data_IF_257917125930
#
_entry.id   IF_257917125930
#
_cell.length_a   1.000
_cell.length_b   1.000
_cell.length_c   1.000
_cell.angle_alpha   90.00
_cell.angle_beta   90.00
_cell.angle_gamma   90.00
#
_symmetry.space_group_name_H-M   'P 1'
#
loop_
_entity.id
_entity.type
_entity.pdbx_description
1 polymer ?
#
# COMPACT_ATOMS: atom_id res chain seq x y z
N UNK A 1 -13.06 9.50 6.55
CA UNK A 1 -12.13 9.00 5.89
C UNK A 1 -11.10 8.08 6.53
N UNK A 2 -10.49 6.56 5.83
CA UNK A 2 -10.14 6.56 6.60
C UNK A 2 -8.71 6.93 6.36
N UNK A 3 -8.31 7.67 7.20
CA UNK A 3 -6.84 8.67 8.30
C UNK A 3 -5.93 7.21 8.84
N UNK A 4 -4.85 6.48 7.96
CA UNK A 4 -4.18 5.82 8.87
C UNK A 4 -3.88 6.88 10.14
N UNK A 5 -3.96 6.33 10.91
CA UNK A 5 -2.98 6.78 12.43
C UNK A 5 -2.29 6.07 12.92
N UNK A 6 -1.71 4.65 12.02
CA UNK A 6 -0.32 4.00 12.16
C UNK A 6 -0.35 3.66 10.81
N UNK A 7 1.38 2.82 10.92
CA UNK A 7 1.52 2.13 9.80
C UNK A 7 2.19 1.18 10.28
N UNK A 8 2.60 -0.28 9.73
CA UNK A 8 3.34 -1.45 9.90
C UNK A 8 3.79 -1.61 8.57
N UNK A 9 5.06 -1.51 9.11
CA UNK A 9 6.36 -2.31 8.37
C UNK A 9 6.81 -3.41 8.36
N UNK A 10 6.98 -4.29 7.56
CA UNK A 10 7.17 -5.68 7.21
C UNK A 10 8.25 -6.00 6.28
N UNK A 11 9.43 -6.60 6.61
CA UNK A 11 10.36 -7.07 5.46
C UNK A 11 10.23 -8.41 5.45
N UNK A 12 9.91 -9.13 4.36
CA UNK A 12 9.08 -10.66 4.43
C UNK A 12 10.49 -11.62 3.86
N UNK A 13 10.39 -13.11 3.96
CA UNK A 13 11.78 -13.51 3.52
C UNK A 13 12.22 -13.63 2.36
N UNK A 14 12.10 -12.40 1.61
CA UNK A 14 12.69 -11.84 0.18
C UNK A 14 12.11 -12.82 -1.11
N UNK A 15 11.39 -14.10 -0.86
CA UNK A 15 10.13 -14.59 -2.25
C UNK A 15 10.03 -14.38 -3.00
N UNK A 16 9.79 -13.02 -2.76
CA UNK A 16 8.96 -11.82 -4.23
C UNK A 16 7.31 -12.16 -3.98
N UNK A 17 7.03 -12.12 -2.53
CA UNK A 17 5.51 -11.82 -2.01
C UNK A 17 5.38 -10.64 -2.77
N UNK A 18 3.72 -11.17 -3.28
CA UNK A 18 2.91 -10.54 -4.17
C UNK A 18 1.65 -10.25 -3.92
N UNK A 19 0.60 -9.05 -3.28
CA UNK A 19 -0.26 -8.55 -3.01
C UNK A 19 -0.99 -9.21 -4.07
N UNK A 20 -2.28 -10.49 -3.66
CA UNK A 20 -3.35 -10.71 -4.88
C UNK A 20 -4.54 -10.51 -4.50
N UNK A 21 -5.05 -9.36 -3.03
CA UNK A 21 -6.17 -8.99 -2.44
C UNK A 21 -5.85 -8.01 -1.60
N UNK A 22 -6.62 -6.88 -1.75
CA UNK A 22 -6.93 -5.76 -0.78
C UNK A 22 -8.39 -5.54 -0.60
N UNK A 23 -8.75 -5.69 0.31
CA UNK A 23 -10.07 -5.15 0.71
C UNK A 23 -10.09 -4.24 1.89
N UNK A 24 -10.51 -2.82 1.20
CA UNK A 24 -10.75 -2.00 1.92
C UNK A 24 -12.42 -1.69 2.03
N UNK A 25 -13.01 -2.14 2.79
CA UNK A 25 -14.21 -1.49 3.62
C UNK A 25 -14.22 -0.28 4.59
N UNK A 26 -15.40 0.30 5.20
CA UNK A 26 -15.94 1.32 5.82
C UNK A 26 -15.19 0.69 7.52
N UNK A 27 -14.72 -0.45 7.51
CA UNK A 27 -14.58 -1.10 8.81
C UNK A 27 -12.99 -1.79 8.54
N UNK A 28 -12.57 -3.06 8.80
CA UNK A 28 -11.56 -3.58 8.79
C UNK A 28 -10.52 -2.99 6.88
N UNK A 29 -9.29 -3.48 6.78
CA UNK A 29 -8.63 -3.10 5.96
C UNK A 29 -7.66 -4.45 6.10
N UNK A 30 -7.34 -5.54 5.36
CA UNK A 30 -6.35 -6.17 4.87
C UNK A 30 -6.02 -6.22 3.21
N UNK A 31 -5.08 -7.19 3.65
CA UNK A 31 -3.74 -7.17 2.26
C UNK A 31 -3.37 -7.86 2.40
N UNK A 32 -4.04 -9.20 1.48
CA UNK A 32 -3.08 -10.63 1.59
C UNK A 32 -2.09 -10.89 0.49
N UNK A 33 -1.19 -11.56 0.77
CA UNK A 33 0.42 -11.38 -0.26
C UNK A 33 0.52 -13.15 -0.46
N UNK A 34 0.77 -13.46 -1.51
CA UNK A 34 1.44 -15.18 -1.95
C UNK A 34 2.24 -15.38 -2.39
N UNK A 35 3.38 -16.23 -2.80
CA UNK A 35 4.07 -16.28 -3.48
C UNK A 35 3.75 -16.36 -4.66
N UNK A 36 4.91 -16.19 -5.90
CA UNK A 36 5.19 -15.80 -7.03
C UNK A 36 3.74 -17.02 -7.96
N UNK A 37 2.99 -16.39 -9.05
CA UNK A 37 2.53 -17.47 -9.20
C UNK A 37 0.75 -18.03 -8.36
N UNK A 38 0.82 -17.48 -7.08
CA UNK A 38 -0.27 -18.27 -6.31
C UNK A 38 -1.33 -16.88 -6.39
N UNK A 39 -2.41 -17.60 -5.98
CA UNK A 39 -3.39 -16.83 -5.80
C UNK A 39 -4.43 -17.32 -4.39
N UNK A 40 -5.90 -15.98 -4.33
CA UNK A 40 -6.76 -16.77 -3.28
C UNK A 40 -7.73 -18.07 -3.47
N UNK A 41 -7.73 -18.53 -4.83
CA UNK A 41 -8.00 -19.67 -4.87
C UNK A 41 -6.66 -20.80 -4.37
N UNK A 42 -5.90 -20.22 -5.12
CA UNK A 42 -4.83 -21.71 -5.23
C UNK A 42 -3.57 -20.85 -4.73
N UNK A 43 -3.48 -21.48 -3.22
CA UNK A 43 -1.84 -21.06 -2.20
C UNK A 43 -1.84 -22.11 -1.49
N UNK A 44 -0.30 -22.40 -1.04
CA UNK A 44 0.58 -23.12 0.01
C UNK A 44 0.69 -21.54 1.32
N UNK A 45 0.77 -20.98 0.91
CA UNK A 45 1.79 -20.07 1.79
C UNK A 45 0.75 -18.71 1.72
N UNK A 46 0.61 -18.49 2.27
CA UNK A 46 -0.29 -17.11 2.34
C UNK A 46 0.15 -15.91 3.75
N UNK A 47 0.80 -14.61 3.34
CA UNK A 47 0.84 -14.00 4.54
C UNK A 47 0.14 -12.46 4.07
N UNK A 48 -0.73 -12.51 5.10
CA UNK A 48 -1.81 -11.50 5.46
C UNK A 48 -1.12 -10.14 6.29
N UNK A 49 -1.79 -8.79 6.18
CA UNK A 49 -1.88 -7.70 6.98
C UNK A 49 -3.50 -6.94 7.22
N UNK A 50 -3.66 -7.03 8.60
CA UNK A 50 -4.92 -6.63 8.76
C UNK A 50 -4.87 -5.61 9.50
N UNK A 51 -5.85 -4.60 9.57
CA UNK A 51 -6.49 -3.69 11.20
C UNK A 51 -7.74 -3.99 11.46
N UNK A 52 -7.60 -3.91 12.64
CA UNK A 52 -9.09 -4.50 13.35
C UNK A 52 -9.60 -3.33 14.31
N UNK A 53 -10.35 -2.68 13.73
CA UNK A 53 -10.79 -1.02 14.69
C UNK A 53 -11.36 -1.57 15.57
N UNK A 54 -11.56 -0.66 16.62
CA UNK A 54 -11.75 -0.71 17.75
C UNK A 54 -11.08 -1.85 18.60
N UNK A 55 -10.22 -2.45 18.48
CA UNK A 55 -9.78 -3.55 18.62
C UNK A 55 -8.87 -3.56 20.10
N UNK A 56 -8.09 -2.35 20.45
CA UNK A 56 -7.41 -1.70 21.04
C UNK A 56 -8.78 -1.36 22.96
N UNK A 57 -10.10 -1.56 22.57
CA UNK A 57 -11.10 -1.86 23.53
C UNK A 57 -11.13 -2.88 24.92
N UNK A 58 -9.87 -4.21 24.19
CA UNK A 58 -9.13 -4.82 25.10
C UNK A 58 -8.47 -4.88 26.21
N UNK A 59 -7.89 -3.48 26.14
CA UNK A 59 -6.58 -2.59 27.12
C UNK A 59 -5.66 -3.45 27.35
N UNK A 60 -5.40 -4.34 27.11
CA UNK A 60 -3.79 -5.32 27.45
C UNK A 60 -3.84 -6.34 26.49
N UNK A 61 -2.82 -6.74 26.04
CA UNK A 61 -2.26 -8.03 24.97
C UNK A 61 -3.11 -8.94 25.37
N UNK A 62 -3.14 -9.50 26.44
CA UNK A 62 -3.46 -10.79 27.16
C UNK A 62 -4.78 -11.08 26.95
N UNK A 63 -5.72 -9.43 27.38
CA UNK A 63 -6.77 -9.90 27.31
C UNK A 63 -7.50 -9.83 25.05
N UNK A 64 -6.69 -9.07 24.41
CA UNK A 64 -6.93 -9.47 23.51
C UNK A 64 -6.88 -10.62 22.65
N UNK A 65 -6.01 -11.49 23.09
CA UNK A 65 -5.31 -12.79 22.68
C UNK A 65 -6.55 -13.74 23.19
N UNK A 66 -6.65 -13.51 24.29
CA UNK A 66 -8.19 -14.17 24.96
C UNK A 66 -9.29 -14.17 23.92
N UNK A 67 -9.74 -13.12 23.63
CA UNK A 67 -10.48 -12.92 22.67
C UNK A 67 -10.54 -13.29 21.27
N UNK A 68 -9.37 -13.19 20.84
CA UNK A 68 -9.30 -13.88 19.53
C UNK A 68 -8.91 -14.81 19.65
N UNK A 69 -8.73 -15.57 20.64
CA UNK A 69 -8.95 -17.45 20.58
C UNK A 69 -10.59 -17.97 20.90
N UNK A 70 -10.70 -17.15 21.68
CA UNK A 70 -12.56 -17.43 21.93
C UNK A 70 -12.92 -17.22 20.75
N UNK A 71 -13.03 -16.02 19.87
CA UNK A 71 -13.51 -15.67 18.77
C UNK A 71 -13.14 -16.80 17.87
N UNK A 72 -11.75 -17.30 17.39
CA UNK A 72 -11.25 -18.89 16.95
C UNK A 72 -12.28 -19.83 16.98
N UNK A 73 -12.17 -20.34 18.19
CA UNK A 73 -12.55 -21.32 18.70
C UNK A 73 -14.11 -21.81 18.33
N UNK A 74 -14.99 -20.46 18.77
CA UNK A 74 -15.84 -20.40 18.72
C UNK A 74 -16.73 -20.75 17.44
N UNK A 75 -15.84 -20.55 15.96
CA UNK A 75 -15.87 -20.21 14.70
C UNK A 75 -15.41 -21.98 14.24
N UNK A 76 -14.22 -22.34 15.21
CA UNK A 76 -13.66 -23.64 14.70
C UNK A 76 -12.87 -24.40 16.05
N UNK A 77 -13.99 -25.39 16.30
CA UNK A 77 -13.89 -25.72 17.62
C UNK A 77 -12.64 -26.59 18.08
N UNK A 78 -12.13 -27.13 16.95
CA UNK A 78 -10.97 -27.97 17.19
C UNK A 78 -9.21 -27.07 17.04
N UNK A 79 -9.14 -26.02 16.77
CA UNK A 79 -8.63 -24.75 16.77
C UNK A 79 -7.82 -24.75 18.26
N UNK A 80 -6.18 -25.43 17.86
CA UNK A 80 -5.42 -25.30 19.08
C UNK A 80 -4.29 -24.34 18.73
N UNK A 81 -4.25 -23.52 19.80
CA UNK A 81 -3.04 -22.01 19.97
C UNK A 81 -1.77 -22.69 21.24
N UNK A 82 -0.80 -21.69 21.02
CA UNK A 82 0.13 -21.76 21.61
C UNK A 82 0.87 -20.06 21.48
N UNK A 83 1.56 -19.83 22.46
CA UNK A 83 1.92 -18.56 22.46
C UNK A 83 3.33 -18.82 22.29
N UNK A 84 3.80 -17.72 21.61
CA UNK A 84 5.29 -18.07 21.13
C UNK A 84 6.04 -16.81 21.36
N UNK A 85 5.11 -15.79 21.64
CA UNK A 85 5.76 -14.21 22.56
C UNK A 85 4.68 -13.62 22.83
N UNK A 86 5.28 -13.20 24.03
CA UNK A 86 4.04 -11.94 25.18
C UNK A 86 4.93 -10.83 25.46
N UNK A 87 4.68 -9.77 25.08
CA UNK A 87 5.40 -8.39 25.45
C UNK A 87 3.52 -7.44 26.09
N UNK A 88 3.72 -6.34 26.84
CA UNK A 88 2.95 -5.43 27.05
C UNK A 88 2.08 -5.18 25.79
N UNK A 89 2.71 -4.89 24.35
CA UNK A 89 1.84 -4.24 23.32
C UNK A 89 1.94 -5.17 22.12
N UNK A 90 2.48 -6.32 22.39
CA UNK A 90 2.35 -7.36 21.05
C UNK A 90 2.45 -8.84 21.56
N UNK A 91 1.77 -9.72 20.70
CA UNK A 91 2.17 -11.25 21.17
C UNK A 91 1.89 -12.05 19.74
N UNK A 92 2.73 -12.98 19.41
CA UNK A 92 2.99 -13.66 18.83
C UNK A 92 2.21 -15.38 19.04
N UNK A 93 1.05 -15.93 18.31
CA UNK A 93 0.23 -16.99 18.70
C UNK A 93 0.58 -17.90 17.32
N UNK A 94 0.59 -18.87 17.57
CA UNK A 94 0.85 -19.83 16.42
C UNK A 94 -0.89 -20.91 17.05
N UNK A 95 -1.38 -20.91 15.66
CA UNK A 95 -2.61 -21.36 15.97
C UNK A 95 -2.95 -22.68 14.60
N UNK A 96 -3.71 -23.70 15.23
CA UNK A 96 -3.86 -24.79 14.16
C UNK A 96 -5.21 -25.53 14.12
N UNK A 97 -5.78 -25.53 13.21
CA UNK A 97 -7.01 -26.04 12.99
C UNK A 97 -7.01 -26.66 11.76
N UNK A 98 -8.55 -27.33 11.58
CA UNK A 98 -8.51 -27.89 10.60
C UNK A 98 -9.18 -27.40 9.48
N UNK A 99 -8.86 -27.75 8.17
CA UNK A 99 -9.06 -26.97 6.71
C UNK A 99 -10.81 -27.16 6.46
N UNK A 100 -11.18 -26.25 5.82
CA UNK A 100 -12.17 -26.95 4.57
C UNK A 100 -11.99 -28.34 3.86
N UNK A 101 -10.82 -28.43 3.92
CA UNK A 101 -10.15 -30.15 3.25
C UNK A 101 -9.96 -30.30 4.94
N UNK A 102 -10.69 -31.72 5.00
CA UNK A 102 -10.67 -32.59 5.99
C UNK A 102 -9.59 -32.94 6.40
N UNK A 103 -8.53 -32.97 5.55
CA UNK A 103 -7.12 -33.93 5.64
C UNK A 103 -6.12 -32.67 5.64
N UNK A 104 -6.06 -32.09 5.19
CA UNK A 104 -5.12 -30.27 5.76
C UNK A 104 -5.61 -30.04 6.74
N UNK A 105 -4.17 -29.82 7.55
CA UNK A 105 -4.33 -28.71 8.52
C UNK A 105 -4.04 -27.52 8.16
N UNK A 106 -4.85 -26.69 8.69
CA UNK A 106 -4.16 -25.44 8.60
C UNK A 106 -3.49 -24.94 10.13
N UNK A 107 -2.16 -24.19 9.65
CA UNK A 107 -1.43 -23.47 10.71
C UNK A 107 -1.40 -22.18 10.43
N UNK A 108 -1.11 -21.44 11.34
CA UNK A 108 -1.21 -19.84 11.06
C UNK A 108 -0.34 -19.26 12.03
N UNK A 109 1.04 -18.13 11.94
CA UNK A 109 1.62 -17.56 12.93
C UNK A 109 1.28 -16.14 12.97
N UNK A 110 0.45 -15.53 13.98
CA UNK A 110 0.11 -15.01 14.16
C UNK A 110 0.38 -13.47 14.94
N UNK A 111 0.54 -12.50 14.43
CA UNK A 111 1.20 -11.35 15.43
C UNK A 111 0.15 -10.60 15.75
N UNK A 112 -0.37 -9.91 17.01
CA UNK A 112 -1.20 -9.03 17.60
C UNK A 112 -0.32 -7.80 17.68
N UNK A 113 -0.79 -6.41 17.46
CA UNK A 113 -0.17 -5.24 17.98
C UNK A 113 -0.87 -4.61 18.34
N UNK A 114 -0.75 -3.90 19.47
CA UNK A 114 -1.29 -2.87 19.74
C UNK A 114 -1.56 -1.52 19.45
N UNK A 115 -2.32 -0.88 19.20
CA UNK A 115 -2.47 0.55 18.69
C UNK A 115 -3.00 1.63 20.20
N UNK A 116 -3.00 2.56 20.17
CA UNK A 116 -3.75 3.62 20.58
C UNK A 116 -5.46 3.47 20.46
N UNK A 117 -5.82 2.91 19.02
CA UNK A 117 -6.94 2.84 18.85
C UNK A 117 -7.41 1.57 18.23
N UNK A 118 -6.47 0.86 17.70
CA UNK A 118 -6.49 -0.21 17.05
C UNK A 118 -5.85 -1.00 17.30
N UNK A 119 -6.09 -2.61 16.61
CA UNK A 119 -5.13 -4.14 16.62
C UNK A 119 -4.50 -4.02 15.15
N UNK A 120 -3.35 -4.05 14.73
CA UNK A 120 -2.83 -4.77 13.86
C UNK A 120 -2.39 -6.36 14.07
N UNK A 121 -2.78 -6.38 13.05
CA UNK A 121 -2.57 -8.37 12.48
C UNK A 121 -1.80 -8.22 11.60
N UNK A 122 -0.90 -9.20 11.87
CA UNK A 122 0.20 -9.83 10.64
C UNK A 122 0.15 -11.26 10.73
N UNK A 123 -0.31 -11.88 10.05
CA UNK A 123 -0.69 -13.34 10.18
C UNK A 123 0.30 -14.42 8.69
N UNK A 124 1.16 -15.02 9.30
CA UNK A 124 1.47 -16.32 7.79
C UNK A 124 1.01 -17.41 7.82
N UNK A 125 -0.06 -18.00 6.76
CA UNK A 125 -0.43 -18.94 6.91
C UNK A 125 0.31 -20.14 6.32
N UNK A 126 0.42 -21.62 6.54
CA UNK A 126 0.70 -22.62 5.51
C UNK A 126 -0.37 -23.47 5.63
N UNK A 127 -0.31 -24.12 4.10
CA UNK A 127 -1.67 -25.41 4.05
C UNK A 127 -0.74 -26.49 3.77
N UNK A 128 -0.96 -27.50 4.85
CA UNK A 128 -0.61 -29.04 4.66
C UNK A 128 -0.30 -29.86 5.84
N UNK A 129 0.07 -31.17 5.25
CA UNK A 129 -0.58 -32.02 6.24
C UNK A 129 0.70 -32.08 6.89
N UNK A 130 1.99 -31.93 6.86
CA UNK A 130 3.06 -31.59 7.45
C UNK A 130 3.39 -30.52 8.39
N UNK A 131 3.58 -30.79 9.67
CA UNK A 131 3.92 -29.55 10.29
C UNK A 131 5.25 -28.72 9.68
N UNK A 132 4.95 -27.42 9.65
CA UNK A 132 6.53 -26.07 9.43
C UNK A 132 7.53 -26.82 10.60
N UNK A 133 8.66 -27.08 10.08
CA UNK A 133 10.11 -27.20 10.48
C UNK A 133 10.00 -26.03 11.81
N UNK A 134 11.23 -26.43 12.77
CA UNK A 134 11.43 -25.11 13.53
C UNK A 134 12.15 -24.36 12.94
N UNK A 135 13.16 -24.58 11.59
CA UNK A 135 13.84 -23.48 11.26
C UNK A 135 12.56 -22.50 10.25
N UNK A 136 11.65 -23.10 9.92
CA UNK A 136 10.66 -21.90 9.26
C UNK A 136 9.72 -21.27 10.30
N UNK A 137 9.47 -21.68 11.78
CA UNK A 137 8.76 -21.26 12.50
C UNK A 137 9.83 -20.16 13.34
N UNK A 138 10.99 -20.25 13.15
CA UNK A 138 11.85 -19.33 14.07
C UNK A 138 12.70 -18.32 12.92
N UNK A 139 12.18 -18.71 11.59
CA UNK A 139 12.44 -17.72 10.72
C UNK A 139 11.10 -16.37 10.56
N UNK A 140 10.21 -16.92 10.79
CA UNK A 140 8.61 -16.66 10.77
C UNK A 140 8.33 -15.83 12.09
N UNK A 141 8.75 -16.29 13.28
CA UNK A 141 8.68 -15.40 14.32
C UNK A 141 9.60 -14.51 14.17
N UNK A 142 11.02 -14.26 13.76
CA UNK A 142 11.83 -13.48 13.52
C UNK A 142 11.23 -12.21 12.56
N UNK A 143 10.76 -12.52 11.32
CA UNK A 143 10.27 -11.66 10.63
C UNK A 143 8.79 -10.89 11.44
N UNK A 144 8.14 -11.64 11.94
CA UNK A 144 6.93 -11.14 12.75
C UNK A 144 7.20 -10.25 13.66
N UNK A 145 8.12 -10.65 14.62
CA UNK A 145 8.59 -9.37 15.55
C UNK A 145 9.50 -8.28 14.92
N UNK A 146 10.30 -8.48 13.62
CA UNK A 146 10.57 -7.40 13.09
C UNK A 146 10.02 -6.09 12.47
N UNK A 147 9.07 -6.47 12.28
CA UNK A 147 7.98 -5.90 12.39
C UNK A 147 7.59 -4.67 13.30
N UNK A 148 7.26 -3.43 12.32
CA UNK A 148 7.52 -2.34 13.20
C UNK A 148 5.80 -1.30 13.36
N UNK A 149 5.41 -0.79 14.52
CA UNK A 149 4.44 -0.58 14.14
C UNK A 149 4.40 1.40 14.87
N UNK A 150 4.37 2.06 13.66
CA UNK A 150 4.89 3.43 14.05
C UNK A 150 3.52 4.60 13.53
N UNK A 151 3.07 5.61 14.80
CA UNK A 151 2.43 6.55 14.65
C UNK A 151 2.32 7.24 13.30
N UNK A 152 1.67 7.66 12.59
CA UNK A 152 1.54 8.09 11.43
C UNK A 152 1.46 10.06 12.12
N UNK A 153 3.04 9.98 11.80
CA UNK A 153 3.27 11.31 12.61
C UNK A 153 4.65 11.76 13.66
N UNK A 154 4.64 10.21 14.18
CA UNK A 154 5.65 10.14 15.59
C UNK A 154 7.42 9.82 14.58
N UNK A 155 7.94 10.69 14.28
CA UNK A 155 9.37 11.06 13.53
C UNK A 155 10.21 9.57 14.76
N UNK A 156 10.82 8.64 14.26
CA UNK A 156 12.00 8.57 14.23
C UNK A 156 12.41 7.43 13.76
N UNK A 157 12.92 8.05 12.48
CA UNK A 157 14.61 7.46 12.42
C UNK A 157 15.40 6.27 12.13
N UNK A 158 14.95 5.30 11.25
CA UNK A 158 16.02 4.56 10.16
C UNK A 158 15.90 4.16 9.33
N UNK A 159 15.91 4.24 8.30
CA UNK A 159 16.33 3.78 7.37
C UNK A 159 17.23 4.58 6.60
N UNK A 160 18.80 4.10 5.63
CA UNK A 160 19.57 4.69 5.24
C UNK A 160 19.10 6.06 4.43
N UNK A 161 19.90 6.89 4.66
CA UNK A 161 19.41 8.25 4.05
C UNK A 161 19.24 8.46 2.59
N UNK A 162 17.67 8.52 2.08
CA UNK A 162 17.60 9.29 0.84
C UNK A 162 17.06 10.86 2.15
N UNK A 163 17.84 11.75 1.22
CA UNK A 163 18.09 12.97 2.18
C UNK A 163 16.36 13.50 2.46
N UNK A 164 15.85 13.60 4.36
CA UNK A 164 14.64 14.33 4.46
C UNK A 164 14.70 15.45 3.66
N UNK A 165 15.46 16.25 3.25
CA UNK A 165 14.99 17.69 2.78
C UNK A 165 14.83 17.17 0.87
N UNK A 166 14.89 16.33 0.28
CA UNK A 166 14.30 16.08 -1.26
C UNK A 166 12.71 15.82 -0.83
N UNK A 167 12.49 14.46 -0.28
CA UNK A 167 11.20 14.04 -0.03
C UNK A 167 10.42 15.69 0.79
N UNK A 168 10.55 16.56 1.41
CA UNK A 168 10.17 17.94 1.22
C UNK A 168 9.95 18.81 0.53
N UNK A 169 10.99 19.14 -0.25
CA UNK A 169 11.19 20.06 -1.58
C UNK A 169 10.30 19.29 -2.59
N UNK A 170 9.97 17.40 -2.71
CA UNK A 170 9.19 17.57 -3.68
C UNK A 170 7.85 17.88 -3.45
N UNK A 171 7.61 17.40 -2.34
CA UNK A 171 6.06 17.29 -1.62
C UNK A 171 6.03 19.02 -1.89
N UNK A 172 6.52 19.71 -1.44
CA UNK A 172 6.18 21.10 -1.51
C UNK A 172 6.40 21.66 -3.10
N UNK A 173 7.04 21.22 -3.97
CA UNK A 173 6.91 21.07 -5.63
C UNK A 173 5.61 21.00 -6.16
N UNK A 174 5.42 19.49 -5.32
CA UNK A 174 3.41 19.48 -5.65
C UNK A 174 2.88 19.91 -5.54
N UNK A 175 2.67 20.49 -4.48
CA UNK A 175 1.64 21.21 -3.62
C UNK A 175 1.40 22.47 -4.33
N UNK A 176 2.48 23.28 -5.00
CA UNK A 176 2.86 24.33 -5.66
C UNK A 176 2.36 24.24 -7.13
N UNK A 177 2.50 22.87 -7.85
CA UNK A 177 1.89 22.79 -8.97
C UNK A 177 0.46 22.61 -8.76
N UNK A 178 -0.15 21.89 -7.73
CA UNK A 178 -1.43 21.65 -6.90
C UNK A 178 -2.12 22.99 -7.00
N UNK A 179 -1.50 23.94 -6.20
CA UNK A 179 -1.81 25.06 -6.14
C UNK A 179 -2.55 25.97 -7.56
N UNK A 180 -0.97 25.98 -8.44
CA UNK A 180 -1.20 26.38 -10.04
C UNK A 180 -2.55 25.77 -10.98
N UNK A 181 -2.62 24.52 -10.91
CA UNK A 181 -3.18 23.66 -11.29
C UNK A 181 -4.96 23.90 -10.92
N UNK A 182 -5.02 24.39 -9.86
CA UNK A 182 -6.28 24.47 -9.51
C UNK A 182 -6.99 25.34 -10.11
N UNK A 183 -6.15 26.89 -10.05
CA UNK A 183 -6.76 28.20 -10.69
C UNK A 183 -7.27 28.02 -12.20
N UNK A 184 -6.21 27.07 -13.27
CA UNK A 184 -6.62 26.80 -14.07
C UNK A 184 -5.62 25.43 -14.72
N UNK A 185 -6.43 24.94 -14.71
CA UNK A 185 -5.81 23.16 -15.01
C UNK A 185 -5.26 23.78 -16.64
N UNK A 186 -5.61 24.56 -17.43
CA UNK A 186 -4.22 24.68 -18.99
C UNK A 186 -3.46 25.19 -18.46
N UNK A 187 -2.98 25.20 -17.14
CA UNK A 187 -1.46 25.33 -16.67
C UNK A 187 -0.75 24.18 -16.79
N UNK A 188 -1.30 23.40 -16.73
CA UNK A 188 -0.33 22.03 -16.89
C UNK A 188 0.09 21.85 -18.33
N UNK A 189 0.24 22.84 -19.07
CA UNK A 189 0.81 23.05 -20.40
C UNK A 189 1.82 22.72 -20.24
N UNK A 190 2.63 24.09 -19.26
CA UNK A 190 3.95 24.66 -19.45
C UNK A 190 4.97 23.31 -18.53
N UNK A 191 4.17 22.43 -18.33
CA UNK A 191 4.53 21.11 -17.43
C UNK A 191 4.78 19.90 -18.48
N UNK A 192 4.10 20.02 -20.10
CA UNK A 192 4.53 19.30 -21.22
C UNK A 192 5.33 18.32 -21.37
N UNK A 193 5.76 17.09 -21.18
CA UNK A 193 6.71 16.24 -21.01
C UNK A 193 6.94 16.46 -22.72
N UNK A 194 8.14 16.83 -23.53
CA UNK A 194 8.64 16.32 -24.67
C UNK A 194 9.30 14.92 -24.88
N UNK A 195 9.73 15.20 -26.06
CA UNK A 195 10.05 13.12 -26.55
C UNK A 195 10.94 12.73 -25.54
N UNK A 196 12.36 13.68 -25.05
CA UNK A 196 12.95 12.81 -24.19
C UNK A 196 13.11 12.50 -22.87
N UNK A 197 11.84 13.11 -22.43
CA UNK A 197 11.08 12.69 -21.45
C UNK A 197 10.14 11.40 -21.02
N UNK A 198 9.34 11.78 -22.44
CA UNK A 198 8.49 10.53 -22.48
C UNK A 198 9.42 9.26 -22.50
N UNK A 199 10.55 9.32 -23.13
CA UNK A 199 11.56 8.55 -23.60
C UNK A 199 12.33 7.71 -22.40
N UNK A 200 12.37 8.71 -21.14
CA UNK A 200 13.21 8.42 -20.00
C UNK A 200 12.20 7.86 -19.51
N UNK A 201 10.95 7.77 -19.41
CA UNK A 201 10.00 7.03 -18.63
C UNK A 201 9.45 5.56 -19.60
N UNK A 202 9.49 5.62 -20.75
CA UNK A 202 9.20 4.12 -21.58
C UNK A 202 9.88 3.03 -21.48
N UNK A 203 9.69 2.14 -21.48
CA UNK A 203 10.03 0.55 -21.24
C UNK A 203 10.80 0.10 -22.48
N UNK A 204 9.92 1.03 -23.43
CA UNK A 204 10.49 0.29 -25.07
C UNK A 204 10.15 1.32 -25.79
N UNK A 205 10.73 0.88 -26.82
CA UNK A 205 10.35 2.40 -28.05
C UNK A 205 8.67 2.08 -28.37
N UNK A 206 8.15 0.90 -28.36
CA UNK A 206 6.81 0.68 -28.93
C UNK A 206 6.01 1.39 -27.58
N UNK A 207 6.38 1.25 -26.21
CA UNK A 207 5.62 2.22 -25.24
C UNK A 207 5.90 3.86 -25.27
N UNK A 208 6.86 3.92 -25.75
CA UNK A 208 7.20 5.13 -26.14
C UNK A 208 6.20 5.82 -27.49
N UNK A 209 6.15 5.16 -28.33
CA UNK A 209 4.88 5.49 -29.66
C UNK A 209 4.05 5.66 -29.05
N UNK A 210 3.30 4.79 -27.91
CA UNK A 210 1.41 4.57 -27.17
C UNK A 210 1.78 6.04 -26.29
N UNK A 211 3.17 6.75 -25.48
CA UNK A 211 3.19 7.80 -24.63
C UNK A 211 3.33 9.17 -25.59
N UNK A 212 3.85 9.23 -26.26
CA UNK A 212 3.96 10.60 -27.19
C UNK A 212 2.26 10.53 -27.86
N UNK A 213 1.63 9.19 -28.55
CA UNK A 213 0.04 9.35 -28.80
C UNK A 213 -0.58 9.79 -27.76
N UNK A 214 -0.45 9.21 -26.41
CA UNK A 214 -1.76 9.85 -25.67
C UNK A 214 -1.02 11.33 -24.97
N UNK A 215 0.30 11.60 -24.85
CA UNK A 215 0.54 13.25 -24.82
C UNK A 215 -0.30 13.94 -25.63
N UNK A 216 0.14 13.73 -26.73
CA UNK A 216 -0.34 14.21 -28.02
C UNK A 216 -2.14 14.53 -27.85
N UNK A 217 -2.65 13.73 -27.71
CA UNK A 217 -4.13 13.88 -27.16
C UNK A 217 -4.75 14.85 -25.84
N UNK A 218 -4.08 14.22 -24.76
CA UNK A 218 -4.09 14.59 -23.72
C UNK A 218 -4.25 16.80 -23.24
N UNK A 219 -2.98 16.92 -24.49
CA UNK A 219 -2.63 17.89 -24.61
C UNK A 219 -3.60 19.10 -25.59
N UNK A 220 -3.54 18.11 -26.93
CA UNK A 220 -4.97 18.74 -27.55
C UNK A 220 -5.92 19.09 -27.23
N UNK A 221 -6.29 17.88 -26.02
CA UNK A 221 -7.75 18.03 -24.72
C UNK A 221 -7.58 18.97 -23.86
N UNK A 222 -6.93 19.75 -23.55
CA UNK A 222 -6.28 20.68 -22.27
C UNK A 222 -6.84 21.54 -22.39
N UNK A 223 -8.06 22.30 -22.01
CA UNK A 223 -9.12 23.07 -21.59
C UNK A 223 -8.49 24.33 -20.74
N UNK A 224 -8.36 26.16 -21.36
CA UNK A 224 -8.04 26.77 -20.81
C UNK A 224 -9.03 27.46 -19.54
N UNK A 225 -8.75 28.03 -18.60
CA UNK A 225 -10.35 28.99 -17.59
C UNK A 225 -11.13 27.42 -16.70
N UNK A 226 -10.72 26.50 -17.03
CA UNK A 226 -11.02 25.17 -16.12
C UNK A 226 -10.41 25.26 -14.66
N UNK A 227 -11.22 25.29 -13.62
CA UNK A 227 -10.51 24.86 -12.28
C UNK A 227 -10.23 23.11 -12.59
N UNK A 228 -9.40 22.83 -11.79
CA UNK A 228 -8.83 21.34 -11.81
C UNK A 228 -9.69 20.87 -10.40
N UNK A 229 -10.18 21.64 -9.66
CA UNK A 229 -11.40 21.20 -8.67
C UNK A 229 -12.43 21.90 -8.14
N UNK A 230 -13.91 20.93 -7.74
CA UNK A 230 -14.75 21.55 -7.64
C UNK A 230 -14.19 22.95 -6.15
N UNK A 231 -15.28 23.75 -6.06
CA UNK A 231 -14.77 24.83 -5.18
C UNK A 231 -15.11 24.42 -3.78
N UNK A 232 -15.54 23.42 -3.61
CA UNK A 232 -15.93 22.84 -2.30
C UNK A 232 -14.55 21.67 -1.70
N UNK A 233 -13.73 21.58 -2.94
CA UNK A 233 -12.66 20.49 -2.38
C UNK A 233 -11.32 21.27 -2.27
N UNK A 234 -11.04 21.88 -0.89
CA UNK A 234 -10.00 23.12 -0.76
C UNK A 234 -8.98 22.81 -0.45
N UNK A 235 -8.32 20.98 -0.16
CA UNK A 235 -7.15 20.35 0.69
C UNK A 235 -6.90 19.65 -0.37
N UNK A 236 -5.20 19.70 -0.40
CA UNK A 236 -4.44 19.18 -0.92
C UNK A 236 -3.52 17.93 -0.46
N UNK A 237 -4.00 17.00 -0.96
CA UNK A 237 -3.33 15.24 -0.25
C UNK A 237 -2.44 14.84 -1.77
N UNK A 238 -0.70 15.25 -0.82
CA UNK A 238 0.26 14.61 -2.37
C UNK A 238 0.24 12.85 -2.13
N UNK A 239 0.52 12.18 -2.92
CA UNK A 239 0.91 10.42 -3.26
C UNK A 239 1.76 10.35 -4.27
N UNK A 240 2.12 9.32 -3.68
CA UNK A 240 3.36 8.48 -5.20
C UNK A 240 4.38 8.95 -4.21
N UNK A 241 4.63 9.22 -3.67
CA UNK A 241 6.43 9.56 -2.85
C UNK A 241 6.86 8.16 -2.86
N UNK A 242 5.93 6.85 -2.47
CA UNK A 242 6.21 5.38 -2.65
C UNK A 242 5.29 5.22 -3.50
N UNK A 243 6.22 3.97 -4.34
CA UNK A 243 5.00 3.60 -5.99
C UNK A 243 3.93 3.08 -5.02
N UNK A 244 3.54 2.51 -3.86
CA UNK A 244 2.76 1.94 -3.16
C UNK A 244 1.27 2.73 -3.22
N UNK A 245 1.47 4.01 -3.03
CA UNK A 245 0.38 5.37 -3.45
C UNK A 245 -0.06 5.42 -4.32
N UNK A 246 0.65 5.01 -5.76
CA UNK A 246 0.13 5.28 -6.76
C UNK A 246 -1.50 4.37 -7.38
N UNK A 247 -2.07 5.23 -7.73
CA UNK A 247 -3.06 4.52 -8.15
C UNK A 247 -3.15 3.44 -9.18
N UNK A 248 -3.82 1.93 -8.96
CA UNK A 248 -3.76 0.89 -9.36
C UNK A 248 -3.70 0.21 -10.58
N UNK A 249 -3.68 1.84 -11.72
CA UNK A 249 -3.47 1.63 -13.05
C UNK A 249 -2.22 1.71 -13.52
N UNK A 250 -1.35 2.44 -12.68
CA UNK A 250 -0.37 1.99 -12.55
C UNK A 250 0.78 1.01 -12.42
N UNK A 251 0.21 0.48 -11.05
CA UNK A 251 0.61 -0.84 -11.05
C UNK A 251 -0.67 -2.00 -12.18
N UNK A 252 -0.92 -1.90 -12.56
CA UNK A 252 -1.50 -2.53 -13.74
C UNK A 252 -0.46 -2.73 -14.86
N UNK A 253 0.19 -1.75 -15.25
CA UNK A 253 0.44 -1.45 -16.35
C UNK A 253 2.31 -0.90 -16.01
N UNK A 254 2.64 -1.43 -15.15
CA UNK A 254 3.95 -0.98 -14.24
C UNK A 254 5.04 -1.24 -15.46
N UNK A 255 4.80 -2.60 -16.30
CA UNK A 255 5.78 -3.11 -17.38
C UNK A 255 6.06 -2.19 -18.59
N UNK A 256 4.80 -0.79 -18.76
CA UNK A 256 5.16 -0.47 -19.50
C UNK A 256 6.38 0.95 -19.45
N UNK A 257 6.75 1.36 -17.94
CA UNK A 257 7.66 1.98 -17.89
C UNK A 257 8.93 1.45 -17.02
N UNK A 258 9.53 2.26 -17.27
CA UNK A 258 10.89 2.02 -16.34
C UNK A 258 11.11 1.87 -15.25
N UNK A 259 11.53 0.82 -14.77
CA UNK A 259 11.60 0.85 -13.28
C UNK A 259 11.57 2.02 -11.93
N UNK A 260 12.99 2.26 -12.17
CA UNK A 260 13.51 3.79 -11.86
C UNK A 260 12.33 5.06 -12.01
N UNK A 261 11.10 4.97 -13.09
CA UNK A 261 10.59 6.41 -13.14
C UNK A 261 9.63 6.13 -11.30
N UNK A 262 10.25 7.72 -11.00
CA UNK A 262 8.93 7.88 -10.10
C UNK A 262 8.18 8.69 -10.53
N UNK A 263 6.77 8.27 -10.13
CA UNK A 263 5.17 9.18 -10.58
C UNK A 263 4.84 9.59 -9.32
N UNK A 264 4.24 10.98 -9.18
CA UNK A 264 3.84 11.38 -8.42
C UNK A 264 2.69 11.84 -8.21
N UNK A 265 1.63 12.21 -7.71
CA UNK A 265 0.01 12.41 -7.58
C UNK A 265 -0.80 13.61 -6.41
N UNK A 266 -1.85 13.80 -6.81
CA UNK A 266 -2.41 14.70 -6.05
C UNK A 266 -3.50 14.95 -5.71
N UNK A 267 -4.50 14.75 -4.90
CA UNK A 267 -6.12 14.78 -5.14
C UNK A 267 -6.32 16.10 -4.30
N UNK A 268 -7.40 16.97 -5.22
CA UNK A 268 -7.85 17.83 -4.18
C UNK A 268 -9.13 16.85 -3.43
N UNK A 269 -9.66 17.32 -2.34
CA UNK A 269 -10.29 16.66 -1.83
C UNK A 269 -11.12 17.98 -0.49
N UNK A 270 -12.32 17.50 -0.05
CA UNK A 270 -13.31 18.49 0.69
C UNK A 270 -12.45 18.49 1.97
N UNK A 271 -12.76 19.27 3.13
CA UNK A 271 -12.16 18.89 4.12
C UNK A 271 -13.43 17.73 5.32
N UNK A 272 -12.39 16.79 5.77
CA UNK A 272 -13.15 15.50 6.00
C UNK A 272 -13.25 14.17 5.12
N UNK A 273 -13.21 14.69 3.60
CA UNK A 273 -13.43 13.84 3.02
C UNK A 273 -11.89 13.18 2.23
N UNK A 274 -12.03 11.70 1.52
CA UNK A 274 -11.25 11.18 1.74
C UNK A 274 -11.37 10.92 0.08
N UNK A 275 -12.24 11.16 -0.52
CA UNK A 275 -12.14 11.29 -1.85
C UNK A 275 -12.80 12.22 -2.75
N UNK A 276 -11.75 12.39 -3.93
CA UNK A 276 -11.96 13.83 -4.80
C UNK A 276 -11.32 14.01 -6.07
N UNK A 277 -11.14 15.33 -6.62
CA UNK A 277 -10.39 15.28 -8.12
C UNK A 277 -8.98 14.79 -7.52
N UNK A 278 -8.43 13.47 -8.61
CA UNK A 278 -7.16 13.20 -8.46
C UNK A 278 -6.22 13.22 -9.82
N UNK A 279 -5.11 13.44 -9.85
CA UNK A 279 -4.07 14.17 -10.96
C UNK A 279 -2.66 13.69 -10.84
N UNK A 280 -2.79 12.49 -11.33
CA UNK A 280 -1.28 11.28 -11.14
C UNK A 280 -0.43 11.17 -12.43
N UNK A 281 0.46 11.19 -12.46
CA UNK A 281 1.34 11.03 -13.65
C UNK A 281 2.60 12.46 -13.51
N UNK A 282 2.76 12.85 -12.56
CA UNK A 282 3.72 13.70 -12.05
C UNK A 282 5.00 13.11 -12.22
N UNK A 283 5.92 13.56 -12.74
CA UNK A 283 7.47 13.14 -12.34
C UNK A 283 8.66 13.81 -12.56
N UNK A 284 9.58 13.46 -12.44
CA UNK A 284 11.10 14.58 -12.77
C UNK A 284 11.74 13.79 -13.33
N UNK A 285 12.30 14.53 -14.03
CA UNK A 285 13.90 14.37 -14.71
C UNK A 285 15.13 15.80 -14.87
N UNK A 286 16.11 15.34 -14.46
CA UNK A 286 17.13 16.23 -14.56
C UNK A 286 16.62 17.48 -13.43
N UNK A 287 16.06 17.22 -12.72
CA UNK A 287 15.05 18.38 -11.16
C UNK A 287 13.98 19.31 -12.06
N UNK A 288 13.62 18.66 -13.12
CA UNK A 288 12.34 19.60 -13.78
C UNK A 288 11.29 18.95 -13.82
N UNK A 289 10.04 19.34 -13.50
CA UNK A 289 9.14 18.95 -13.33
C UNK A 289 8.34 18.73 -14.85
N UNK A 290 7.75 17.08 -15.15
CA UNK A 290 6.87 17.21 -15.54
C UNK A 290 5.50 16.28 -15.26
N UNK A 291 4.27 16.46 -16.31
CA UNK A 291 2.97 15.81 -16.36
C UNK A 291 2.38 15.03 -17.14
N UNK A 292 1.90 14.18 -17.27
CA UNK A 292 1.27 13.16 -18.10
C UNK A 292 0.13 12.41 -17.38
N UNK A 293 -0.99 13.23 -17.11
CA UNK A 293 -2.13 13.08 -16.48
C UNK A 293 -2.61 11.28 -16.67
N UNK A 294 -2.11 10.32 -15.77
CA UNK A 294 -2.62 9.32 -15.93
C UNK A 294 -1.64 8.66 -16.93
N UNK A 295 -0.75 8.89 -17.59
CA UNK A 295 -0.07 7.98 -18.27
C UNK A 295 -0.26 6.74 -18.60
N UNK A 296 -0.38 5.95 -17.46
CA UNK A 296 -0.76 4.18 -17.39
C UNK A 296 -2.19 4.26 -18.49
N UNK A 297 -2.96 5.40 -18.88
CA UNK A 297 -3.93 5.07 -19.94
C UNK A 297 -3.78 4.78 -21.26
N UNK A 298 -2.53 5.25 -21.36
CA UNK A 298 -1.90 4.88 -22.59
C UNK A 298 -1.75 3.55 -23.30
N UNK A 299 -1.76 2.52 -22.04
CA UNK A 299 -1.70 1.01 -22.48
C UNK A 299 -3.06 0.51 -21.75
N UNK A 300 -4.04 1.09 -22.32
CA UNK A 300 -5.64 0.59 -21.46
C UNK A 300 -5.53 -0.05 -23.48
N UNK A 301 -5.70 -1.09 -23.37
CA UNK A 301 -7.07 -1.38 -24.48
C UNK A 301 -8.31 -0.73 -24.43
#
# INVERSE_FOLDING_TARGET
>A
LFQPTEVVECDLDGRGWQVGLREKSAGPSSAHFFEPGQSISQWTEMFTIERILDGAQAGTIKRLISVAMDQIKNKTPDAQYSILHEDDSSAIVAVAYSGPDPDAKHRQMVRYMLAPKDVHRLAYSIKGQQRPSEQVVDQWVRILLAAKLSSVGASNTQEPPMNTDEGQQVEKAIREIASLLRQDLGKASQYRPGEPQLAAIAASDDDLARLKAYCQQVYRELRQGLAAAKPEQTEVVVFGLDQSELPGGYSAQSRHFRPETKFYGFKYIAPGESSGMSYDGLFQIDNRWYFLPKAWRAFRD
#
